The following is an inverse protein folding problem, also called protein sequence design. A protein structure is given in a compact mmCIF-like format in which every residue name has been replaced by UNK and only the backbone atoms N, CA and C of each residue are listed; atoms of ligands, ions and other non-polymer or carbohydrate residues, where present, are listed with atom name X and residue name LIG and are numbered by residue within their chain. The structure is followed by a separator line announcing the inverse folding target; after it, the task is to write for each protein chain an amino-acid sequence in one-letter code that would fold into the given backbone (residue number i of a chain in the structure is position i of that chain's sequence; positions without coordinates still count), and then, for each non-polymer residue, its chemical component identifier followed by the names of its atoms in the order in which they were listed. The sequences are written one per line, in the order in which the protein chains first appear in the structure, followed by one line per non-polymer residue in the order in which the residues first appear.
data_IF_349037221037
#
_entry.id   IF_349037221037
#
_cell.length_a   1.000
_cell.length_b   1.000
_cell.length_c   1.000
_cell.angle_alpha   90.00
_cell.angle_beta   90.00
_cell.angle_gamma   90.00
#
_symmetry.space_group_name_H-M   'P 1'
#
loop_
_entity.id
_entity.type
_entity.pdbx_description
1 polymer ?
#
# COMPACT_ATOMS: atom_id res chain seq x y z
N UNK A 1 -11.46 12.28 16.03
CA UNK A 1 -12.13 11.38 17.33
C UNK A 1 -12.03 12.07 18.51
N UNK A 2 -12.94 12.21 19.34
CA UNK A 2 -12.36 12.98 20.85
C UNK A 2 -11.12 12.05 21.50
N UNK A 3 -10.47 12.25 22.42
CA UNK A 3 -9.20 11.88 22.72
C UNK A 3 -9.62 10.94 23.62
N UNK A 4 -10.38 11.20 25.00
CA UNK A 4 -11.39 10.34 25.53
C UNK A 4 -11.57 8.46 24.97
N UNK A 5 -12.05 8.98 23.89
CA UNK A 5 -12.35 8.19 23.48
C UNK A 5 -10.98 6.95 22.18
N UNK A 6 -10.57 7.76 22.13
CA UNK A 6 -9.23 7.46 21.20
C UNK A 6 -8.13 6.25 22.40
N UNK A 7 -8.68 6.41 23.45
CA UNK A 7 -7.70 5.38 24.56
C UNK A 7 -8.61 3.95 24.25
N UNK A 8 -9.82 3.83 24.44
CA UNK A 8 -10.68 2.71 24.89
C UNK A 8 -11.07 2.34 23.16
N UNK A 9 -10.52 3.03 21.72
CA UNK A 9 -10.97 2.30 20.75
C UNK A 9 -10.06 1.20 20.10
N UNK A 10 -10.64 0.35 19.42
CA UNK A 10 -9.62 -0.45 17.93
C UNK A 10 -10.66 -0.07 16.81
N UNK A 11 -9.08 0.51 15.92
CA UNK A 11 -9.69 0.75 14.90
C UNK A 11 -9.45 -0.70 13.77
N UNK A 12 -10.01 -0.48 12.76
CA UNK A 12 -9.17 -1.38 11.59
C UNK A 12 -8.12 -0.40 10.85
N UNK A 13 -6.96 -1.21 10.56
CA UNK A 13 -5.84 -0.17 10.10
C UNK A 13 -5.31 -0.86 8.74
N UNK A 14 -5.94 -0.71 7.54
CA UNK A 14 -5.68 -1.65 6.24
C UNK A 14 -4.02 -1.29 5.93
N UNK A 15 -3.26 -0.56 6.30
CA UNK A 15 -2.00 -0.06 5.94
C UNK A 15 -0.82 -0.44 6.70
N UNK A 16 0.21 0.24 6.06
CA UNK A 16 1.83 -0.13 6.67
C UNK A 16 1.82 0.90 8.19
N UNK A 17 1.78 0.05 9.06
CA UNK A 17 2.31 1.11 10.46
C UNK A 17 3.56 2.14 10.10
N UNK A 18 2.75 3.26 10.90
CA UNK A 18 3.87 4.43 10.94
C UNK A 18 5.14 3.80 10.88
N UNK A 19 6.11 3.33 11.91
CA UNK A 19 7.20 2.88 11.95
C UNK A 19 7.79 2.13 10.89
N UNK A 20 7.45 1.12 10.17
CA UNK A 20 7.71 0.43 8.50
C UNK A 20 7.29 1.80 7.54
N UNK A 21 6.39 2.64 7.65
CA UNK A 21 6.14 3.14 6.57
C UNK A 21 6.86 4.42 5.95
N UNK A 22 7.52 4.74 6.65
CA UNK A 22 8.58 5.79 6.17
C UNK A 22 10.18 5.10 5.61
N UNK A 23 10.63 3.97 5.35
CA UNK A 23 11.11 3.20 4.97
C UNK A 23 10.70 2.67 3.86
N UNK A 24 9.42 2.28 3.81
CA UNK A 24 8.59 1.66 2.32
C UNK A 24 8.48 2.98 1.74
N UNK A 25 8.53 4.03 1.84
CA UNK A 25 7.81 4.73 0.93
C UNK A 25 9.44 5.58 0.50
N UNK A 26 10.29 5.69 1.51
CA UNK A 26 11.64 7.12 1.00
C UNK A 26 11.66 7.11 -0.64
N UNK A 27 11.98 5.97 -1.36
CA UNK A 27 11.94 5.47 -2.87
C UNK A 27 11.13 6.54 -3.53
N UNK A 28 10.33 6.79 -2.76
CA UNK A 28 8.39 7.10 -3.61
C UNK A 28 8.66 8.50 -3.29
N UNK A 29 9.18 8.87 -2.25
CA UNK A 29 8.97 10.64 -1.74
C UNK A 29 10.46 11.14 -2.41
N UNK A 30 11.32 10.69 -2.67
CA UNK A 30 12.45 10.86 -3.00
C UNK A 30 12.57 11.42 -4.84
N UNK A 31 11.36 10.06 -5.23
CA UNK A 31 10.70 10.38 -6.97
C UNK A 31 9.86 11.64 -6.52
N UNK A 32 8.75 11.46 -5.77
CA UNK A 32 8.13 12.30 -5.93
C UNK A 32 8.24 13.86 -5.59
N UNK A 33 9.66 14.13 -5.13
CA UNK A 33 10.08 15.38 -5.12
C UNK A 33 11.07 16.02 -6.16
N UNK A 34 11.46 15.15 -6.39
CA UNK A 34 12.47 15.97 -7.88
C UNK A 34 11.43 15.75 -9.15
N UNK A 35 10.03 15.18 -9.08
CA UNK A 35 8.84 15.80 -9.88
C UNK A 35 8.41 16.65 -9.80
N UNK A 36 8.51 17.04 -8.34
CA UNK A 36 7.82 18.71 -7.87
C UNK A 36 6.52 18.32 -7.75
N UNK A 37 5.88 17.02 -7.16
CA UNK A 37 4.66 17.08 -7.35
C UNK A 37 4.03 17.27 -5.98
N UNK A 38 3.95 18.01 -5.56
CA UNK A 38 3.94 18.85 -3.75
C UNK A 38 2.23 19.68 -3.81
N UNK A 39 1.59 19.30 -2.61
CA UNK A 39 0.01 20.30 -2.92
C UNK A 39 -0.58 18.62 -3.01
N UNK A 40 -0.67 17.11 -3.57
CA UNK A 40 -1.55 16.54 -4.26
C UNK A 40 -1.69 15.70 -2.81
N UNK A 41 -2.60 14.80 -2.20
CA UNK A 41 -2.67 13.91 -1.21
C UNK A 41 -1.65 12.79 -1.45
N UNK A 42 -0.89 12.44 -0.59
CA UNK A 42 0.36 11.68 -0.24
C UNK A 42 0.20 10.45 -0.94
N UNK A 43 -1.03 9.47 -0.79
CA UNK A 43 -1.49 8.05 -1.02
C UNK A 43 -2.63 8.28 -2.28
N UNK A 44 -2.98 9.05 -3.31
CA UNK A 44 -3.27 9.03 -3.79
C UNK A 44 -1.98 9.00 -5.06
N UNK A 45 -1.13 9.74 -5.08
CA UNK A 45 0.06 10.06 -5.58
C UNK A 45 0.97 8.56 -5.51
N UNK A 46 1.08 7.57 -4.55
CA UNK A 46 1.71 6.93 -3.95
C UNK A 46 0.95 5.98 -4.78
N UNK A 47 -0.59 5.56 -4.89
CA UNK A 47 -1.03 4.30 -5.57
C UNK A 47 -0.93 4.50 -6.89
N UNK A 48 -0.98 6.11 -7.03
CA UNK A 48 -0.64 5.99 -8.82
C UNK A 48 0.55 5.70 -9.17
N UNK A 49 2.02 6.42 -8.82
CA UNK A 49 2.96 5.57 -9.13
C UNK A 49 3.09 4.29 -8.54
N UNK A 50 2.75 3.56 -7.82
CA UNK A 50 2.53 1.74 -7.47
C UNK A 50 2.22 1.39 -9.06
N UNK A 51 0.95 1.60 -9.13
CA UNK A 51 0.04 1.19 -10.71
C UNK A 51 0.85 1.35 -11.63
N UNK A 52 1.45 2.60 -11.97
CA UNK A 52 2.52 2.98 -13.49
C UNK A 52 3.61 2.55 -13.16
N UNK A 53 4.46 1.98 -12.04
CA UNK A 53 5.68 1.25 -11.68
C UNK A 53 4.89 -0.31 -11.84
N UNK A 54 3.97 -0.76 -11.76
CA UNK A 54 3.76 -2.32 -11.63
C UNK A 54 3.53 -2.67 -13.30
N UNK A 55 2.61 -1.76 -13.72
CA UNK A 55 2.57 -1.53 -15.30
C UNK A 55 4.00 -1.69 -15.93
N UNK A 56 4.54 -0.76 -15.88
CA UNK A 56 5.89 -0.52 -16.33
C UNK A 56 6.56 -1.79 -16.43
N UNK A 57 6.88 -2.53 -15.11
CA UNK A 57 7.39 -3.85 -14.86
C UNK A 57 6.93 -5.06 -15.18
N UNK A 58 5.78 -4.77 -16.15
CA UNK A 58 5.16 -5.88 -16.71
C UNK A 58 5.21 -5.71 -18.01
N UNK A 59 5.34 -4.32 -18.66
CA UNK A 59 5.41 -4.40 -20.03
C UNK A 59 6.63 -5.40 -20.73
N UNK A 60 8.10 -5.44 -19.79
CA UNK A 60 9.24 -6.36 -20.77
C UNK A 60 8.63 -7.25 -20.78
N UNK A 61 7.28 -8.52 -20.17
CA UNK A 61 6.78 -9.68 -19.73
C UNK A 61 5.88 -9.95 -20.79
N UNK A 62 5.03 -9.28 -21.73
CA UNK A 62 4.48 -9.08 -22.51
C UNK A 62 5.06 -8.86 -24.15
N UNK A 63 5.90 -8.14 -24.08
CA UNK A 63 6.10 -8.79 -25.37
C UNK A 63 5.48 -8.20 -26.96
N UNK A 64 5.48 -8.60 -27.66
CA UNK A 64 4.95 -8.51 -28.93
C UNK A 64 2.99 -9.02 -28.81
N UNK A 65 3.20 -9.63 -27.45
CA UNK A 65 1.26 -10.19 -26.93
C UNK A 65 0.94 -9.16 -26.27
N UNK A 66 0.27 -8.32 -26.47
CA UNK A 66 -0.19 -7.22 -25.87
C UNK A 66 -2.06 -7.53 -25.93
N UNK A 67 -2.20 -9.29 -25.66
CA UNK A 67 -3.44 -9.05 -25.07
C UNK A 67 -3.59 -8.76 -23.55
N UNK A 68 -5.10 -8.35 -23.35
CA UNK A 68 -5.37 -8.06 -21.93
C UNK A 68 -5.38 -8.61 -21.33
N UNK A 69 -5.77 -9.74 -21.32
CA UNK A 69 -5.94 -11.19 -20.03
C UNK A 69 -4.09 -11.51 -19.95
N UNK A 70 -3.59 -11.21 -20.78
CA UNK A 70 -2.40 -11.69 -20.55
C UNK A 70 -1.32 -10.79 -19.49
N UNK A 71 -1.37 -9.33 -20.10
CA UNK A 71 -1.28 -8.23 -18.89
C UNK A 71 -1.63 -8.55 -17.93
N UNK A 72 -3.15 -8.88 -17.49
CA UNK A 72 -3.81 -9.11 -15.97
C UNK A 72 -3.22 -10.18 -15.51
N UNK A 73 -2.67 -11.48 -15.94
CA UNK A 73 -2.28 -12.25 -15.45
C UNK A 73 -0.53 -12.40 -14.83
N UNK A 74 0.08 -11.69 -15.74
CA UNK A 74 1.63 -11.09 -15.85
C UNK A 74 1.44 -10.18 -14.23
N UNK A 75 0.75 -8.87 -14.31
CA UNK A 75 0.43 -8.36 -13.35
C UNK A 75 -0.19 -8.80 -11.76
N UNK A 76 -0.88 -9.86 -12.00
CA UNK A 76 -1.25 -10.96 -10.85
C UNK A 76 -0.42 -11.86 -10.47
N UNK A 77 0.42 -12.42 -11.17
CA UNK A 77 1.95 -12.95 -11.07
C UNK A 77 3.19 -12.22 -10.14
N UNK A 78 3.27 -10.92 -10.45
CA UNK A 78 4.22 -9.94 -9.93
C UNK A 78 3.65 -9.28 -8.59
N UNK A 79 2.66 -9.10 -8.43
CA UNK A 79 1.29 -9.17 -7.37
C UNK A 79 2.16 -9.42 -6.00
N UNK A 80 3.10 -8.76 -5.28
CA UNK A 80 3.85 -9.90 -3.83
C UNK A 80 4.74 -8.24 -3.76
N UNK A 81 5.85 -8.45 -2.30
CA UNK A 81 6.50 -7.57 -1.86
C UNK A 81 7.31 -6.74 -2.27
N UNK A 82 7.56 -7.34 -3.94
CA UNK A 82 9.21 -6.88 -4.45
C UNK A 82 8.78 -5.61 -5.57
N UNK A 83 7.33 -5.38 -5.80
CA UNK A 83 7.20 -4.77 -7.23
C UNK A 83 7.66 -3.31 -7.11
N UNK A 84 7.29 -2.20 -5.87
CA UNK A 84 7.78 -1.44 -5.89
C UNK A 84 7.17 -0.45 -4.45
N UNK A 85 7.43 0.70 -3.41
CA UNK A 85 6.83 1.49 -2.35
C UNK A 85 5.33 1.21 -2.62
N UNK A 86 5.03 0.51 -1.60
CA UNK A 86 3.64 0.53 -1.24
C UNK A 86 3.01 0.77 0.08
N UNK A 87 1.63 1.46 0.07
CA UNK A 87 1.05 1.92 1.28
C UNK A 87 0.39 0.30 2.13
N UNK A 88 0.59 -0.53 1.37
CA UNK A 88 -0.37 -2.11 2.12
C UNK A 88 1.32 -2.51 2.34
N UNK A 89 0.88 -3.71 3.44
CA UNK A 89 1.58 -4.11 4.16
C UNK A 89 2.37 -5.58 2.61
N UNK A 90 0.82 -6.35 2.69
CA UNK A 90 1.02 -7.23 1.72
C UNK A 90 -0.14 -6.47 0.01
N UNK A 91 0.93 -7.25 -1.06
CA UNK A 91 -0.04 -6.87 -2.40
C UNK A 91 -0.51 -8.24 -2.24
N UNK A 92 -2.03 -8.61 -3.15
CA UNK A 92 -2.28 -10.10 -3.49
C UNK A 92 -3.40 -9.55 -4.49
N UNK A 93 -2.95 -10.43 -5.93
CA UNK A 93 -3.84 -9.93 -7.27
C UNK A 93 -4.36 -11.22 -7.37
N UNK A 94 -4.90 -12.11 -6.28
CA UNK A 94 -5.28 -13.34 -7.05
C UNK A 94 -6.22 -13.73 -8.35
N UNK A 95 -5.97 -14.39 -8.94
CA UNK A 95 -7.40 -14.59 -10.04
C UNK A 95 -8.58 -14.41 -9.95
N UNK A 96 -9.01 -13.19 -10.81
CA UNK A 96 -10.02 -12.73 -10.51
C UNK A 96 -10.35 -11.30 -9.81
N UNK A 97 -9.44 -11.18 -8.63
CA UNK A 97 -9.12 -10.69 -7.65
C UNK A 97 -9.17 -8.64 -8.28
N UNK A 98 -9.85 -8.05 -8.17
CA UNK A 98 -9.19 -6.54 -8.31
C UNK A 98 -9.11 -5.54 -6.99
N UNK A 99 -8.73 -6.50 -6.81
CA UNK A 99 -7.93 -5.18 -4.71
C UNK A 99 -7.18 -5.63 -4.70
N UNK A 100 -6.43 -4.62 -4.38
CA UNK A 100 -5.17 -4.65 -4.05
C UNK A 100 -4.18 -5.38 -2.93
N UNK A 101 -4.85 -5.12 -1.93
CA UNK A 101 -4.82 -5.47 -0.33
C UNK A 101 -6.80 -6.02 0.35
N UNK A 102 -7.05 -7.29 1.20
CA UNK A 102 -7.84 -7.34 2.10
C UNK A 102 -7.55 -7.42 3.25
N UNK A 103 -6.52 -7.49 3.62
CA UNK A 103 -6.22 -6.94 5.08
C UNK A 103 -5.92 -6.15 5.75
N UNK A 104 -6.35 -6.47 7.03
CA UNK A 104 -5.81 -5.26 8.05
C UNK A 104 -5.28 -5.51 9.61
N UNK A 105 -4.14 -4.66 10.32
CA UNK A 105 -4.39 -5.08 11.33
C UNK A 105 -5.68 -4.35 12.61
N UNK A 106 -6.18 -5.50 13.26
CA UNK A 106 -6.42 -4.39 14.66
C UNK A 106 -5.29 -3.72 15.14
N UNK A 107 -6.05 -2.12 14.88
CA UNK A 107 -4.84 -1.51 15.90
C UNK A 107 -5.26 -0.33 17.09
N UNK A 108 -4.63 -0.04 18.26
CA UNK A 108 -4.90 1.00 18.56
C UNK A 108 -3.95 2.02 18.44
N UNK A 109 -4.35 3.26 19.79
CA UNK A 109 -3.36 4.53 19.32
C UNK A 109 -2.55 4.16 20.78
N UNK A 110 -1.61 4.91 20.22
CA UNK A 110 -0.09 4.75 21.43
C UNK A 110 -0.34 5.82 22.17
N UNK A 111 -0.19 5.68 23.65
CA UNK A 111 0.17 7.01 24.21
C UNK A 111 1.69 7.67 24.12
N UNK A 112 1.54 8.93 24.46
CA UNK A 112 1.05 9.70 25.57
C UNK A 112 -0.18 10.70 24.57
N UNK A 113 -0.27 10.92 23.21
CA UNK A 113 -0.80 11.41 22.48
C UNK A 113 -1.80 10.83 21.88
N UNK A 114 -1.98 9.74 21.95
CA UNK A 114 -3.15 8.96 21.10
C UNK A 114 -3.64 8.88 19.72
N UNK A 115 -2.39 9.25 19.08
CA UNK A 115 -2.44 9.91 17.69
C UNK A 115 -1.87 8.71 16.74
N UNK A 116 -1.15 7.88 17.19
CA UNK A 116 0.14 6.90 16.66
C UNK A 116 -0.59 5.63 16.50
N UNK A 117 -1.34 5.28 15.60
CA UNK A 117 -1.84 3.44 15.51
C UNK A 117 -0.77 3.25 15.58
N UNK A 118 -0.68 1.82 16.43
CA UNK A 118 -0.23 0.82 16.66
C UNK A 118 -0.31 -0.21 16.57
N UNK A 119 -0.30 -1.86 15.97
CA UNK A 119 -0.73 -2.87 15.75
C UNK A 119 -0.93 -3.71 17.00
N UNK A 120 -2.05 -4.17 17.27
CA UNK A 120 -2.85 -4.99 18.57
C UNK A 120 -2.96 -6.19 17.87
N UNK A 121 -1.69 -7.32 17.45
CA UNK A 121 -2.13 -8.12 17.22
C UNK A 121 -0.96 -8.77 15.38
N UNK A 122 -1.20 -9.61 14.92
CA UNK A 122 -1.23 -9.49 13.57
C UNK A 122 -1.74 -9.45 12.42
N UNK A 123 -1.66 -9.21 10.96
CA UNK A 123 -2.02 -9.11 10.07
C UNK A 123 -3.06 -10.07 9.71
N UNK A 124 -4.51 -9.31 9.68
CA UNK A 124 -5.51 -9.85 9.65
C UNK A 124 -6.20 -10.09 7.80
N UNK A 125 -6.34 -11.36 7.19
CA UNK A 125 -6.87 -11.55 5.84
C UNK A 125 -8.15 -12.31 6.33
N UNK A 126 -9.86 -11.90 5.46
CA UNK A 126 -10.83 -12.33 5.63
C UNK A 126 -10.61 -13.48 4.89
#
# INVERSE_FOLDING_TARGET
MPANWRRNSAIIYPFELPERRNDRLASFRAWRDRQSLTGIHERVQLQAYFAASALGSAMPHVNDNLMRDYLVERLEAMAGPAITASIYPRIVLGQGQRFASRGGYVARFAPPDFTRPVADGEWIVP
#
